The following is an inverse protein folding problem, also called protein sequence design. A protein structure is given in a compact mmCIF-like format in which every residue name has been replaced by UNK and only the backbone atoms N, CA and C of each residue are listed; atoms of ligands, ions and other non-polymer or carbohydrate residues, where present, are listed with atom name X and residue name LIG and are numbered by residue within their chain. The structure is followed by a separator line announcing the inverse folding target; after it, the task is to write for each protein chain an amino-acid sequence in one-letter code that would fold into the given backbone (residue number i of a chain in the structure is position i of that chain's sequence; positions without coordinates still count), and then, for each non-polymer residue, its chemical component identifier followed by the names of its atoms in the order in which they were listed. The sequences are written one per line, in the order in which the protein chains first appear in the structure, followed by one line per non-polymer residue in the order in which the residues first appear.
data_IF_032054815735
#
_entry.id   IF_032054815735
#
_cell.length_a   1.000
_cell.length_b   1.000
_cell.length_c   1.000
_cell.angle_alpha   90.00
_cell.angle_beta   90.00
_cell.angle_gamma   90.00
#
_symmetry.space_group_name_H-M   'P 1'
#
loop_
_entity.id
_entity.type
_entity.pdbx_description
1 polymer ?
#
# COMPACT_ATOMS: atom_id res chain seq x y z
N UNK A 1 -13.37 -2.10 -37.25
CA UNK A 1 -14.63 -2.32 -36.15
C UNK A 1 -13.60 -2.59 -35.28
N UNK A 2 -14.65 -1.71 -34.20
CA UNK A 2 -13.57 -2.03 -32.91
C UNK A 2 -14.07 -2.78 -32.46
N UNK A 3 -13.02 -3.36 -31.34
CA UNK A 3 -13.32 -4.76 -30.57
C UNK A 3 -13.78 -4.34 -29.53
N UNK A 4 -14.32 -5.30 -28.64
CA UNK A 4 -14.60 -5.27 -27.09
C UNK A 4 -13.05 -4.55 -26.11
N UNK A 5 -12.17 -5.20 -26.94
CA UNK A 5 -10.94 -5.47 -26.31
C UNK A 5 -10.52 -3.82 -26.57
N UNK A 6 -11.10 -3.01 -27.62
CA UNK A 6 -10.53 -2.24 -27.97
C UNK A 6 -11.01 -0.69 -27.06
N UNK A 7 -12.69 -1.16 -26.65
CA UNK A 7 -13.80 -0.40 -26.18
C UNK A 7 -13.01 -0.34 -24.20
N UNK A 8 -13.02 -1.66 -24.22
CA UNK A 8 -12.15 -2.18 -22.46
C UNK A 8 -11.30 -1.51 -22.34
N UNK A 9 -10.25 -1.25 -23.36
CA UNK A 9 -8.87 -0.44 -23.14
C UNK A 9 -9.10 1.02 -23.43
N UNK A 10 -9.68 1.17 -23.82
CA UNK A 10 -9.81 3.35 -24.10
C UNK A 10 -10.96 3.49 -23.00
N UNK A 11 -12.13 2.73 -22.15
CA UNK A 11 -12.79 3.06 -21.20
C UNK A 11 -11.62 3.00 -20.18
N UNK A 12 -10.96 2.18 -20.20
CA UNK A 12 -10.42 1.56 -18.56
C UNK A 12 -9.07 2.89 -18.37
N UNK A 13 -8.44 3.01 -19.81
CA UNK A 13 -7.31 3.82 -19.62
C UNK A 13 -7.83 5.19 -19.17
N UNK A 14 -9.15 5.47 -19.75
CA UNK A 14 -9.49 7.15 -19.47
C UNK A 14 -10.09 7.05 -17.76
N UNK A 15 -10.68 6.32 -17.60
CA UNK A 15 -10.96 5.67 -16.03
C UNK A 15 -9.73 5.67 -15.39
N UNK A 16 -8.81 5.30 -15.74
CA UNK A 16 -7.83 5.08 -14.83
C UNK A 16 -6.75 6.21 -14.72
N UNK A 17 -7.08 7.18 -16.00
CA UNK A 17 -6.63 8.45 -15.81
C UNK A 17 -6.99 9.35 -14.81
N UNK A 18 -8.30 9.52 -14.50
CA UNK A 18 -9.38 10.16 -14.25
C UNK A 18 -9.24 9.28 -12.69
N UNK A 19 -8.96 8.17 -11.82
CA UNK A 19 -8.72 8.10 -10.89
C UNK A 19 -7.16 8.76 -10.35
N UNK A 20 -6.76 8.27 -11.40
CA UNK A 20 -4.89 8.89 -10.67
C UNK A 20 -4.72 10.47 -10.71
N UNK A 21 -5.82 11.16 -11.50
CA UNK A 21 -5.88 12.52 -11.12
C UNK A 21 -7.15 12.79 -9.94
N UNK A 22 -7.35 12.06 -9.48
CA UNK A 22 -8.17 12.11 -8.26
C UNK A 22 -6.68 13.01 -6.90
N UNK A 23 -7.65 14.34 -6.28
CA UNK A 23 -6.59 14.91 -5.13
C UNK A 23 -5.77 13.85 -4.08
N UNK A 24 -6.95 13.18 -3.90
CA UNK A 24 -6.76 12.02 -2.69
C UNK A 24 -5.34 10.94 -3.26
N UNK A 25 -5.58 10.47 -4.48
CA UNK A 25 -4.65 9.27 -5.30
C UNK A 25 -3.50 10.32 -4.88
N UNK A 26 -3.56 11.44 -5.82
CA UNK A 26 -2.01 12.17 -5.92
C UNK A 26 -1.50 12.75 -4.52
N UNK A 27 -2.39 12.96 -3.45
CA UNK A 27 -1.65 13.26 -2.51
C UNK A 27 -1.38 12.07 -1.39
N UNK A 28 -1.77 10.74 -1.94
CA UNK A 28 -1.37 9.76 -1.40
C UNK A 28 0.22 9.57 -1.83
N UNK A 29 0.55 9.69 -3.19
CA UNK A 29 1.62 9.32 -3.54
C UNK A 29 2.90 10.45 -3.58
N UNK A 30 1.99 11.52 -2.90
CA UNK A 30 3.18 12.49 -2.35
C UNK A 30 3.75 12.29 -1.42
N UNK A 31 2.76 11.83 -0.06
CA UNK A 31 3.40 11.48 1.01
C UNK A 31 4.12 10.30 1.36
N UNK A 32 3.89 8.61 0.13
CA UNK A 32 5.12 7.98 -0.54
C UNK A 32 6.70 8.30 -0.78
N UNK A 33 6.31 9.54 -1.95
CA UNK A 33 7.30 10.10 -2.01
C UNK A 33 8.15 10.95 -1.45
N UNK A 34 7.37 11.38 -0.43
CA UNK A 34 8.05 12.02 0.81
C UNK A 34 8.72 11.29 1.61
N UNK A 35 8.36 10.11 2.03
CA UNK A 35 9.14 9.07 2.59
C UNK A 35 9.55 8.39 2.16
N UNK A 36 9.84 8.24 1.27
CA UNK A 36 11.18 7.50 0.28
C UNK A 36 12.27 8.57 0.20
N UNK A 37 11.97 9.70 -0.14
CA UNK A 37 13.19 11.01 -0.28
C UNK A 37 13.85 10.98 0.99
N UNK A 38 13.52 10.75 2.28
CA UNK A 38 13.82 10.27 3.38
C UNK A 38 15.40 9.51 3.37
N UNK A 39 15.26 8.67 2.77
CA UNK A 39 16.38 7.74 2.55
C UNK A 39 17.20 7.94 1.36
N UNK A 40 16.62 8.67 0.28
CA UNK A 40 17.25 8.69 -1.10
C UNK A 40 18.41 8.90 -1.54
N UNK A 41 19.15 9.53 -0.23
CA UNK A 41 20.43 9.85 -0.56
C UNK A 41 21.61 8.76 -0.06
N UNK A 42 20.83 8.13 0.68
CA UNK A 42 21.47 6.51 1.09
C UNK A 42 21.94 5.19 0.39
N UNK A 43 22.87 4.37 0.54
CA UNK A 43 22.65 2.92 -0.34
C UNK A 43 21.48 2.78 0.46
N UNK A 44 21.54 1.40 -0.58
CA UNK A 44 20.53 0.59 -0.08
C UNK A 44 20.84 -0.50 1.29
N UNK A 45 22.10 -0.68 1.27
CA UNK A 45 23.03 -0.93 2.42
C UNK A 45 22.89 0.16 3.75
N UNK A 46 22.99 1.31 3.65
CA UNK A 46 22.59 1.92 4.61
C UNK A 46 21.38 2.40 5.11
N UNK A 47 20.20 2.53 3.79
CA UNK A 47 18.63 2.41 4.28
C UNK A 47 18.22 1.28 4.77
N UNK A 48 18.78 0.14 4.86
CA UNK A 48 18.48 -0.96 5.28
C UNK A 48 19.12 -0.88 6.91
N UNK A 49 19.47 0.04 7.39
CA UNK A 49 19.83 0.25 8.86
C UNK A 49 19.40 1.41 9.60
N UNK A 50 18.06 2.25 8.80
CA UNK A 50 17.77 3.14 8.99
C UNK A 50 16.18 2.94 10.09
N UNK A 51 16.48 2.73 11.13
CA UNK A 51 15.15 2.25 11.78
C UNK A 51 14.41 2.44 12.14
N UNK A 52 13.96 4.53 11.99
CA UNK A 52 13.12 5.38 11.66
C UNK A 52 12.32 4.70 10.65
N UNK A 53 12.61 4.69 9.65
CA UNK A 53 12.14 4.19 8.22
C UNK A 53 11.58 2.96 8.16
N UNK A 54 12.30 2.40 9.03
CA UNK A 54 11.78 0.95 8.85
C UNK A 54 10.72 0.40 9.58
N UNK A 55 10.72 1.07 10.58
CA UNK A 55 9.25 1.47 11.99
C UNK A 55 8.55 2.04 11.13
N UNK A 56 7.97 3.01 11.00
CA UNK A 56 6.94 3.64 9.89
C UNK A 56 6.17 2.59 9.19
N UNK A 57 7.43 1.56 8.28
CA UNK A 57 6.59 0.46 7.76
C UNK A 57 5.71 -0.79 8.22
N UNK A 58 6.92 -0.89 9.78
CA UNK A 58 6.16 -1.86 10.52
C UNK A 58 5.00 -1.57 11.17
N UNK A 59 5.04 -0.40 11.47
CA UNK A 59 3.28 0.35 12.09
C UNK A 59 2.35 0.14 11.09
N UNK A 60 2.39 -0.26 10.00
CA UNK A 60 1.55 -0.04 8.92
C UNK A 60 1.36 -1.82 8.94
N UNK A 61 1.87 -2.44 9.90
CA UNK A 61 0.77 -3.96 10.18
C UNK A 61 0.55 -4.36 11.15
N UNK A 62 -0.51 -4.92 11.46
CA UNK A 62 -0.86 -5.40 13.19
C UNK A 62 -0.47 -6.43 13.60
N UNK A 63 0.55 -6.38 13.33
CA UNK A 63 1.39 -7.77 14.20
C UNK A 63 2.19 -7.53 15.45
N UNK A 64 2.16 -8.25 16.46
CA UNK A 64 2.69 -8.33 17.68
C UNK A 64 4.27 -8.22 17.16
N UNK A 65 5.22 -7.16 18.15
CA UNK A 65 6.21 -6.90 18.10
C UNK A 65 7.01 -7.69 18.99
N UNK A 66 6.33 -8.74 19.66
CA UNK A 66 6.93 -9.60 20.21
C UNK A 66 7.61 -10.81 20.16
N UNK A 67 7.07 -10.73 18.90
CA UNK A 67 7.65 -12.31 17.76
C UNK A 67 8.37 -11.49 16.42
N UNK A 68 9.35 -12.68 15.97
CA UNK A 68 10.15 -12.53 15.17
C UNK A 68 9.59 -13.66 14.14
N UNK A 69 8.95 -13.46 12.94
CA UNK A 69 8.27 -14.25 12.14
C UNK A 69 8.96 -14.45 10.60
N UNK A 70 9.95 -15.38 10.82
CA UNK A 70 10.87 -15.94 9.60
C UNK A 70 10.12 -16.42 8.51
N UNK A 71 8.82 -17.33 8.85
CA UNK A 71 7.88 -17.71 7.57
C UNK A 71 7.35 -17.15 6.66
N UNK A 72 7.49 -15.87 6.65
CA UNK A 72 6.46 -14.91 5.74
C UNK A 72 6.62 -15.09 4.21
N UNK A 73 7.44 -15.81 3.63
CA UNK A 73 7.80 -15.94 1.98
C UNK A 73 7.09 -16.27 1.60
N UNK A 74 5.76 -17.34 2.14
CA UNK A 74 4.69 -18.05 0.91
C UNK A 74 3.86 -16.92 1.16
N UNK A 75 3.24 -16.58 2.35
CA UNK A 75 1.93 -15.62 2.48
C UNK A 75 2.53 -14.36 3.69
N UNK A 76 2.56 -13.21 3.24
CA UNK A 76 2.73 -12.35 4.76
C UNK A 76 1.53 -11.84 5.45
N UNK A 77 1.73 -11.16 6.29
CA UNK A 77 0.56 -10.62 7.14
C UNK A 77 0.00 -9.40 5.95
N UNK A 78 -1.32 -9.27 6.19
CA UNK A 78 -2.35 -8.74 5.69
C UNK A 78 -1.63 -6.90 6.44
N UNK A 79 -1.90 -6.07 5.71
CA UNK A 79 -1.51 -4.37 6.00
C UNK A 79 -2.65 -3.78 6.92
N UNK A 80 -2.55 -3.20 7.99
CA UNK A 80 -3.10 -2.54 9.07
C UNK A 80 -4.80 -2.46 8.54
N UNK A 81 -4.84 -1.49 6.99
CA UNK A 81 -5.94 -1.78 6.62
C UNK A 81 -7.08 -2.14 6.17
N UNK A 82 -6.03 -3.64 5.41
CA UNK A 82 -7.22 -4.82 5.52
C UNK A 82 -7.34 -5.46 6.46
N UNK A 83 -6.83 -5.66 7.64
CA UNK A 83 -7.49 -5.85 8.65
C UNK A 83 -8.48 -5.23 9.64
N UNK A 84 -8.18 -4.32 9.53
CA UNK A 84 -9.31 -2.96 9.85
C UNK A 84 -11.00 -3.01 9.11
N UNK A 85 -10.59 -2.58 8.04
CA UNK A 85 -11.80 -3.21 6.70
C UNK A 85 -12.59 -4.82 7.37
N UNK A 86 -11.33 -5.85 7.27
CA UNK A 86 -12.41 -6.86 7.36
C UNK A 86 -13.18 -6.17 8.65
N UNK A 87 -12.66 -6.49 9.94
CA UNK A 87 -13.14 -5.95 11.25
C UNK A 87 -14.64 -5.18 11.23
N UNK A 88 -14.27 -4.19 10.27
CA UNK A 88 -15.68 -3.26 10.36
C UNK A 88 -16.59 -4.17 9.53
N UNK A 89 -16.21 -4.50 8.37
CA UNK A 89 -17.10 -5.22 7.89
C UNK A 89 -18.02 -6.86 8.52
N UNK A 90 -17.37 -7.50 9.38
CA UNK A 90 -17.95 -8.34 10.03
C UNK A 90 -18.88 -7.80 11.50
N UNK A 91 -18.62 -6.76 11.99
CA UNK A 91 -19.17 -5.82 12.69
C UNK A 91 -20.64 -5.53 12.28
N UNK A 92 -20.91 -4.79 11.11
CA UNK A 92 -21.98 -4.13 10.11
C UNK A 92 -22.91 -5.56 9.86
N UNK A 93 -22.39 -6.69 10.19
CA UNK A 93 -23.21 -7.44 9.72
C UNK A 93 -23.52 -8.80 11.36
N UNK A 94 -23.68 -8.10 12.29
CA UNK A 94 -23.96 -8.52 13.74
C UNK A 94 -25.01 -7.75 14.05
N UNK A 95 -25.00 -6.56 13.33
CA UNK A 95 -25.99 -5.54 13.59
C UNK A 95 -27.60 -5.90 12.63
#
# INVERSE_FOLDING_TARGET
MHSRRDFLSLAGKSLGLAALSSATIASLLRNVEAATNTVAHLTPEEAATDEDYWANIQKSFSVTRGIINLNNGGVSPSPRIVTEALVRYIWEQED
#
